data_IF_194224351962
#
_entry.id   IF_194224351962
#
_cell.length_a   1.000
_cell.length_b   1.000
_cell.length_c   1.000
_cell.angle_alpha   90.00
_cell.angle_beta   90.00
_cell.angle_gamma   90.00
#
_symmetry.space_group_name_H-M   'P 1'
#
loop_
_entity.id
_entity.type
_entity.pdbx_description
1 polymer ?
#
# COMPACT_ATOMS: atom_id res chain seq x y z
N UNK A 1 9.26 -7.91 -22.18
CA UNK A 1 10.14 -7.38 -21.30
C UNK A 1 9.35 -6.28 -20.37
N UNK A 2 8.74 -5.22 -21.42
CA UNK A 2 7.80 -4.13 -20.76
C UNK A 2 6.65 -4.75 -19.77
N UNK A 3 5.79 -5.70 -20.39
CA UNK A 3 4.83 -6.04 -19.28
C UNK A 3 5.38 -6.52 -18.09
N UNK A 4 6.11 -7.45 -17.98
CA UNK A 4 6.58 -7.55 -17.16
C UNK A 4 7.47 -6.74 -15.58
N UNK A 5 7.76 -6.04 -16.36
CA UNK A 5 8.29 -4.60 -15.50
C UNK A 5 6.86 -3.67 -14.96
N UNK A 6 5.62 -3.45 -15.78
CA UNK A 6 4.75 -3.27 -15.29
C UNK A 6 4.00 -3.69 -14.35
N UNK A 7 3.91 -5.11 -14.19
CA UNK A 7 3.26 -6.28 -13.37
C UNK A 7 3.95 -6.21 -11.98
N UNK A 8 5.39 -6.04 -12.32
CA UNK A 8 6.08 -5.94 -11.17
C UNK A 8 6.25 -4.53 -9.94
N UNK A 9 5.68 -3.63 -11.30
CA UNK A 9 5.40 -2.09 -10.58
C UNK A 9 3.93 -1.96 -10.02
N UNK A 10 2.88 -3.08 -9.79
CA UNK A 10 2.07 -3.09 -9.69
C UNK A 10 1.97 -4.24 -8.20
N UNK A 11 2.53 -5.15 -8.25
CA UNK A 11 2.35 -6.25 -7.23
C UNK A 11 3.63 -5.86 -6.22
N UNK A 12 4.33 -5.06 -6.31
CA UNK A 12 5.21 -4.72 -5.01
C UNK A 12 4.11 -3.88 -4.22
N UNK A 13 3.90 -2.30 -5.15
CA UNK A 13 3.31 -1.44 -4.17
C UNK A 13 1.71 -2.53 -3.17
N UNK A 14 1.19 -3.07 -4.39
CA UNK A 14 -0.21 -3.70 -3.69
C UNK A 14 0.34 -4.90 -2.37
N UNK A 15 1.52 -5.24 -2.47
CA UNK A 15 2.15 -6.41 -1.42
C UNK A 15 2.43 -5.57 0.18
N UNK A 16 2.73 -4.24 -0.37
CA UNK A 16 3.51 -3.47 0.75
C UNK A 16 2.18 -3.21 1.01
N UNK A 17 1.08 -2.76 0.72
CA UNK A 17 -0.30 -2.23 1.18
C UNK A 17 -0.74 -3.18 1.77
N UNK A 18 -1.31 -4.22 1.30
CA UNK A 18 -1.86 -5.59 2.37
C UNK A 18 -0.95 -6.20 3.25
N UNK A 19 0.49 -5.88 2.98
CA UNK A 19 1.50 -5.91 4.58
C UNK A 19 1.17 -5.15 5.58
N UNK A 20 0.85 -3.74 5.65
CA UNK A 20 0.92 -2.12 6.48
C UNK A 20 -0.38 -2.61 6.96
N UNK A 21 -1.59 -3.01 6.23
CA UNK A 21 -2.95 -3.17 6.55
C UNK A 21 -2.96 -4.29 8.01
N UNK A 22 -2.57 -5.31 7.17
CA UNK A 22 -2.28 -6.50 8.48
C UNK A 22 -1.40 -5.72 9.86
N UNK A 23 -0.38 -5.52 9.24
CA UNK A 23 0.41 -4.77 10.37
C UNK A 23 -0.45 -3.96 11.48
N UNK A 24 -0.94 -2.75 10.49
CA UNK A 24 -2.49 -2.03 11.32
C UNK A 24 -3.46 -3.21 12.46
N UNK A 25 -3.96 -3.95 11.62
CA UNK A 25 -4.84 -4.89 12.42
C UNK A 25 -4.40 -5.61 13.50
N UNK A 26 -2.99 -6.29 13.41
CA UNK A 26 -1.81 -6.92 14.54
C UNK A 26 -1.75 -5.47 15.50
N UNK A 27 -1.92 -4.46 15.25
CA UNK A 27 -1.64 -3.72 16.56
C UNK A 27 -2.81 -3.02 16.77
N UNK A 28 -3.55 -2.91 16.42
CA UNK A 28 -5.09 -2.56 16.62
C UNK A 28 -5.32 -3.69 17.83
N UNK A 29 -5.26 -4.91 17.05
CA UNK A 29 -5.33 -5.91 18.38
C UNK A 29 -4.43 -6.17 20.04
N UNK A 30 -3.32 -5.78 19.89
CA UNK A 30 -2.66 -5.34 20.53
C UNK A 30 -2.73 -3.74 21.71
N UNK A 31 -4.41 -2.96 20.93
CA UNK A 31 -4.55 -1.94 22.14
C UNK A 31 -3.55 -0.80 21.07
N UNK A 32 -2.91 -1.37 20.47
CA UNK A 32 -2.27 0.35 20.06
C UNK A 32 -2.26 1.24 18.91
N UNK A 33 -3.65 1.88 19.30
CA UNK A 33 -4.51 2.32 18.30
C UNK A 33 -3.92 3.63 17.50
N UNK A 34 -2.95 3.90 17.93
CA UNK A 34 -2.12 5.25 17.71
C UNK A 34 -1.18 4.77 16.34
N UNK A 35 -0.88 3.83 16.60
CA UNK A 35 -0.10 3.02 15.60
C UNK A 35 -1.02 1.74 14.61
N UNK A 36 -1.86 1.52 14.94
CA UNK A 36 -2.66 1.13 13.93
C UNK A 36 -3.47 2.22 13.05
N UNK A 37 -3.66 3.51 13.26
CA UNK A 37 -3.78 4.18 12.94
C UNK A 37 -2.87 4.88 11.62
N UNK A 38 -1.94 5.24 12.23
CA UNK A 38 -1.09 5.38 11.49
C UNK A 38 -0.33 4.24 10.48
N UNK A 39 -0.28 3.42 10.34
CA UNK A 39 -0.34 1.89 9.33
C UNK A 39 -1.60 2.09 8.84
N UNK A 40 -2.65 2.40 8.70
CA UNK A 40 -3.81 3.03 7.49
C UNK A 40 -3.62 4.08 6.83
N UNK A 41 -3.22 4.72 7.82
CA UNK A 41 -2.92 5.96 6.66
C UNK A 41 -1.80 5.80 6.07
N UNK A 42 -0.62 5.33 6.19
CA UNK A 42 0.85 5.04 5.34
C UNK A 42 0.27 4.06 3.97
N UNK A 43 -0.60 3.23 4.90
CA UNK A 43 -1.28 2.19 3.59
C UNK A 43 -2.22 2.49 2.76
N UNK A 44 -2.81 3.60 3.12
CA UNK A 44 -3.95 4.43 1.95
C UNK A 44 -3.10 5.34 1.24
N UNK A 45 -1.93 6.35 1.52
CA UNK A 45 -1.33 6.87 0.94
C UNK A 45 -0.47 6.17 0.24
N UNK A 46 0.39 5.20 0.11
CA UNK A 46 1.04 4.45 -0.64
C UNK A 46 0.28 4.41 -2.07
N UNK A 47 -1.13 3.48 -1.33
CA UNK A 47 -2.07 3.22 -2.71
C UNK A 47 -2.57 4.71 -3.40
N UNK A 48 -2.63 5.24 -2.95
CA UNK A 48 -2.90 6.07 -3.50
C UNK A 48 -2.21 7.60 -4.65
N UNK A 49 -0.46 7.03 -4.13
CA UNK A 49 0.44 7.66 -4.66
C UNK A 49 0.71 6.55 -6.04
N UNK A 50 0.35 4.89 -5.53
CA UNK A 50 0.86 4.17 -6.66
C UNK A 50 -0.49 4.31 -7.92
N UNK A 51 -1.86 4.16 -7.63
CA UNK A 51 -2.94 5.07 -8.53
C UNK A 51 -2.54 5.71 -9.35
N UNK A 52 -2.10 7.14 -8.49
CA UNK A 52 -1.76 8.11 -9.46
C UNK A 52 -1.02 7.75 -10.47
N UNK A 53 0.44 7.63 -10.01
CA UNK A 53 1.27 7.18 -10.82
C UNK A 53 1.36 6.66 -12.00
N UNK A 54 0.32 5.35 -11.76
CA UNK A 54 -0.63 4.61 -13.05
C UNK A 54 -1.29 5.37 -14.13
N UNK A 55 -2.31 6.40 -13.72
CA UNK A 55 -3.38 6.92 -13.98
C UNK A 55 -1.93 7.77 -15.27
N UNK A 56 -1.35 8.40 -14.11
CA UNK A 56 -0.14 9.54 -15.01
C UNK A 56 0.58 9.04 -15.74
N UNK A 57 0.46 7.67 -16.10
CA UNK A 57 2.04 7.71 -16.88
C UNK A 57 0.97 6.69 -18.00
N UNK A 58 -0.49 6.49 -18.14
CA UNK A 58 -1.28 5.77 -19.20
C UNK A 58 -2.14 7.13 -20.04
N UNK A 59 -2.31 8.39 -19.50
CA UNK A 59 -2.82 9.20 -19.73
C UNK A 59 -2.21 10.30 -21.03
#
# INVERSE_FOLDING_TARGET
MKWLSLIAQMIVPVVIVIYTVNFGRWMALKKIRSGAFGAYLIAATAFGLTVWVLLKNNL
#
